data_IF_983364556692
#
_entry.id   IF_983364556692
#
_cell.length_a   1.000
_cell.length_b   1.000
_cell.length_c   1.000
_cell.angle_alpha   90.00
_cell.angle_beta   90.00
_cell.angle_gamma   90.00
#
_symmetry.space_group_name_H-M   'P 1'
#
loop_
_entity.id
_entity.type
_entity.pdbx_description
1 polymer ?
#
# COMPACT_ATOMS: atom_id res chain seq x y z
N UNK A 1 17.84 -17.68 -77.68
CA UNK A 1 17.44 -18.85 -78.93
C UNK A 1 16.39 -19.81 -78.34
N UNK A 2 14.88 -19.20 -78.23
CA UNK A 2 13.76 -20.10 -78.27
C UNK A 2 13.57 -20.89 -79.36
N UNK A 3 13.03 -22.07 -79.22
CA UNK A 3 11.55 -22.01 -78.82
C UNK A 3 11.61 -23.80 -78.18
N UNK A 4 10.15 -23.86 -77.18
CA UNK A 4 9.18 -24.92 -78.18
C UNK A 4 8.16 -25.41 -77.11
N UNK A 5 6.66 -24.97 -76.74
CA UNK A 5 5.45 -25.85 -76.78
C UNK A 5 5.36 -27.07 -77.18
N UNK A 6 4.16 -27.89 -77.38
CA UNK A 6 3.17 -28.10 -76.12
C UNK A 6 2.42 -29.43 -76.28
N UNK A 7 2.36 -30.29 -75.38
CA UNK A 7 0.79 -31.11 -75.48
C UNK A 7 -0.37 -31.45 -75.07
N UNK A 8 -1.40 -31.40 -75.17
CA UNK A 8 -2.59 -31.65 -74.51
C UNK A 8 -3.31 -33.03 -73.47
N UNK A 9 -4.03 -32.18 -73.14
CA UNK A 9 -5.40 -33.33 -72.53
C UNK A 9 -5.54 -34.81 -73.02
N UNK A 10 -6.42 -35.46 -72.64
CA UNK A 10 -8.12 -35.50 -71.95
C UNK A 10 -8.28 -35.57 -70.97
N UNK A 11 -10.04 -35.19 -70.88
CA UNK A 11 -10.76 -35.33 -69.70
C UNK A 11 -11.33 -36.30 -69.48
N UNK A 12 -11.85 -36.71 -68.27
CA UNK A 12 -12.58 -38.17 -67.62
C UNK A 12 -13.53 -37.74 -66.68
N UNK A 13 -14.95 -37.58 -67.04
CA UNK A 13 -16.31 -37.30 -66.16
C UNK A 13 -16.65 -38.10 -65.66
N UNK A 14 -17.32 -37.57 -63.94
CA UNK A 14 -18.52 -38.10 -63.64
C UNK A 14 -18.55 -38.36 -62.02
N UNK A 15 -18.82 -38.76 -60.90
CA UNK A 15 -19.77 -39.13 -60.58
C UNK A 15 -19.61 -38.77 -58.92
N UNK A 16 -21.42 -37.28 -59.04
CA UNK A 16 -21.56 -37.03 -57.16
C UNK A 16 -22.10 -38.35 -57.03
N UNK A 17 -21.95 -38.10 -55.02
CA UNK A 17 -23.22 -38.36 -54.43
C UNK A 17 -23.14 -37.50 -53.70
N UNK A 18 -24.10 -36.85 -53.52
CA UNK A 18 -25.12 -35.85 -52.50
C UNK A 18 -25.07 -37.02 -51.17
N UNK A 19 -24.90 -36.76 -50.39
CA UNK A 19 -25.83 -36.82 -48.65
C UNK A 19 -24.61 -36.94 -47.97
N UNK A 20 -24.50 -36.45 -46.68
CA UNK A 20 -24.16 -36.43 -45.03
C UNK A 20 -23.51 -34.98 -44.99
N UNK A 21 -24.23 -34.09 -44.63
CA UNK A 21 -23.92 -33.09 -44.74
C UNK A 21 -24.26 -32.12 -43.28
N UNK A 22 -25.36 -33.01 -42.74
CA UNK A 22 -26.08 -32.08 -41.51
C UNK A 22 -26.18 -32.98 -40.45
N UNK A 23 -24.94 -33.96 -40.43
CA UNK A 23 -24.65 -34.36 -38.63
C UNK A 23 -23.17 -34.22 -38.29
N UNK A 24 -22.55 -33.19 -38.82
CA UNK A 24 -21.41 -32.65 -38.30
C UNK A 24 -21.17 -31.33 -37.67
N UNK A 25 -22.52 -30.46 -38.03
CA UNK A 25 -22.32 -29.21 -37.61
C UNK A 25 -23.11 -28.99 -36.09
N UNK A 26 -23.51 -30.07 -35.37
CA UNK A 26 -24.51 -30.17 -34.45
C UNK A 26 -23.51 -30.86 -33.27
N UNK A 27 -23.12 -31.34 -33.61
CA UNK A 27 -21.68 -31.89 -32.57
C UNK A 27 -20.60 -31.40 -32.38
N UNK A 28 -20.37 -30.31 -33.50
CA UNK A 28 -18.93 -29.06 -33.25
C UNK A 28 -19.56 -28.01 -32.33
N UNK A 29 -21.27 -27.68 -32.69
CA UNK A 29 -21.38 -26.64 -31.71
C UNK A 29 -21.65 -26.84 -30.13
N UNK A 30 -22.05 -28.12 -29.71
CA UNK A 30 -21.88 -28.62 -28.25
C UNK A 30 -20.78 -28.70 -28.17
N UNK A 31 -19.49 -28.79 -28.69
CA UNK A 31 -18.25 -29.22 -28.37
C UNK A 31 -17.84 -28.07 -28.07
N UNK A 32 -18.07 -26.62 -29.01
CA UNK A 32 -17.55 -25.07 -28.80
C UNK A 32 -18.47 -24.87 -27.25
N UNK A 33 -19.75 -24.61 -27.02
CA UNK A 33 -20.72 -24.70 -25.55
C UNK A 33 -19.59 -25.42 -24.77
N UNK A 34 -19.29 -26.47 -24.75
CA UNK A 34 -18.73 -27.22 -23.83
C UNK A 34 -17.50 -26.60 -23.19
N UNK A 35 -16.78 -26.16 -24.43
CA UNK A 35 -14.92 -26.22 -24.20
C UNK A 35 -14.75 -24.10 -24.09
N UNK A 36 -16.29 -23.50 -24.00
CA UNK A 36 -16.30 -22.62 -23.71
C UNK A 36 -16.51 -22.16 -22.27
N UNK A 37 -17.87 -23.02 -21.64
CA UNK A 37 -17.78 -23.46 -20.42
C UNK A 37 -16.72 -23.87 -19.34
N UNK A 38 -15.78 -24.55 -20.05
CA UNK A 38 -14.90 -25.39 -19.34
C UNK A 38 -13.68 -24.35 -19.26
N UNK A 39 -13.45 -23.16 -20.12
CA UNK A 39 -12.19 -22.42 -20.21
C UNK A 39 -12.76 -20.92 -20.16
N UNK A 40 -14.05 -20.45 -18.97
CA UNK A 40 -14.09 -19.71 -18.48
C UNK A 40 -13.24 -20.68 -17.05
N UNK A 41 -12.49 -19.47 -16.58
CA UNK A 41 -11.68 -19.28 -15.26
C UNK A 41 -13.15 -19.52 -14.58
N UNK A 42 -13.28 -20.25 -13.40
CA UNK A 42 -14.22 -19.91 -12.52
C UNK A 42 -14.80 -18.49 -12.17
N UNK A 43 -15.44 -17.30 -11.98
CA UNK A 43 -15.13 -16.35 -11.28
C UNK A 43 -14.52 -16.29 -10.70
N UNK A 44 -13.13 -16.00 -10.74
CA UNK A 44 -12.76 -15.25 -9.08
C UNK A 44 -13.75 -14.58 -9.18
N UNK A 45 -14.48 -14.12 -8.03
CA UNK A 45 -15.09 -13.40 -7.21
C UNK A 45 -13.71 -12.90 -6.96
N UNK A 46 -13.94 -11.25 -7.75
CA UNK A 46 -12.94 -10.48 -7.37
C UNK A 46 -13.36 -10.02 -5.47
N UNK A 47 -12.07 -10.60 -4.85
CA UNK A 47 -11.62 -9.91 -3.44
C UNK A 47 -12.57 -9.12 -3.35
N UNK A 48 -13.95 -8.61 -2.92
CA UNK A 48 -14.04 -7.06 -2.68
C UNK A 48 -13.06 -6.55 -1.53
N UNK A 49 -11.82 -6.19 -2.53
CA UNK A 49 -10.75 -5.40 -1.55
C UNK A 49 -11.34 -4.29 -1.27
N UNK A 50 -12.62 -3.73 -1.23
CA UNK A 50 -13.83 -3.23 -0.22
C UNK A 50 -14.26 -3.67 1.14
N UNK A 51 -13.80 -4.97 0.94
CA UNK A 51 -14.27 -5.53 2.50
C UNK A 51 -13.74 -4.84 3.73
N UNK A 52 -14.13 -4.28 4.37
CA UNK A 52 -13.60 -3.27 5.37
C UNK A 52 -13.30 -4.54 6.22
N UNK A 53 -11.85 -4.22 6.44
CA UNK A 53 -11.14 -5.51 7.34
C UNK A 53 -11.64 -5.52 8.84
N UNK A 54 -11.83 -6.24 9.11
CA UNK A 54 -12.66 -6.53 10.37
C UNK A 54 -12.68 -5.55 11.50
N UNK A 55 -13.72 -4.98 11.98
CA UNK A 55 -13.68 -3.65 12.85
C UNK A 55 -13.61 -4.09 14.26
N UNK A 56 -13.95 -5.78 14.55
CA UNK A 56 -14.40 -5.97 16.11
C UNK A 56 -12.96 -6.99 16.46
N UNK A 57 -13.48 -7.39 17.72
CA UNK A 57 -12.17 -8.15 18.09
C UNK A 57 -12.11 -9.80 17.47
N UNK A 58 -10.83 -9.73 17.10
CA UNK A 58 -10.66 -10.85 16.75
C UNK A 58 -9.37 -11.59 17.62
N UNK A 59 -8.86 -12.74 17.41
CA UNK A 59 -8.01 -13.72 17.95
C UNK A 59 -6.11 -13.13 17.97
N UNK A 60 -5.91 -12.34 19.54
CA UNK A 60 -4.91 -11.32 20.40
C UNK A 60 -4.89 -10.13 19.99
N UNK A 61 -6.13 -9.86 19.53
CA UNK A 61 -6.28 -8.26 19.14
C UNK A 61 -7.69 -7.90 19.23
N UNK A 62 -7.37 -6.58 20.16
CA UNK A 62 -9.36 -5.40 20.70
C UNK A 62 -8.68 -4.40 19.68
N UNK A 63 -9.81 -3.77 19.14
CA UNK A 63 -10.02 -2.63 18.35
C UNK A 63 -9.45 -1.35 19.22
N UNK A 64 -8.65 -0.31 19.58
CA UNK A 64 -8.19 0.56 19.61
C UNK A 64 -8.68 1.78 19.03
N UNK A 65 -8.63 1.80 18.07
CA UNK A 65 -8.66 3.30 16.59
C UNK A 65 -9.09 2.83 15.31
N UNK A 66 -9.82 3.88 14.97
CA UNK A 66 -10.29 3.59 13.15
C UNK A 66 -11.10 4.59 12.78
N UNK A 67 -10.46 5.38 11.54
CA UNK A 67 -11.47 6.42 11.12
C UNK A 67 -11.52 5.78 9.67
N UNK A 68 -12.49 6.04 9.25
CA UNK A 68 -13.03 6.29 7.55
C UNK A 68 -13.31 7.47 6.94
N UNK A 69 -13.19 8.95 7.50
CA UNK A 69 -13.08 10.11 6.91
C UNK A 69 -14.42 10.35 6.06
N UNK A 70 -15.54 9.90 6.78
CA UNK A 70 -16.76 10.28 6.56
C UNK A 70 -16.97 11.40 6.42
N UNK A 71 -16.48 12.51 7.20
CA UNK A 71 -16.64 14.03 7.07
C UNK A 71 -15.81 14.96 6.30
N UNK A 72 -16.52 15.19 5.35
CA UNK A 72 -15.56 16.35 4.83
C UNK A 72 -15.13 17.60 5.19
N UNK A 73 -13.67 17.94 5.14
CA UNK A 73 -12.88 18.79 5.88
C UNK A 73 -12.06 19.32 4.38
N UNK A 74 -12.10 20.31 3.93
CA UNK A 74 -11.66 21.35 3.07
C UNK A 74 -9.96 21.75 3.66
N UNK A 75 -9.51 21.92 3.03
CA UNK A 75 -7.97 22.37 3.13
C UNK A 75 -8.16 23.19 4.12
N UNK A 76 -7.29 23.32 5.00
CA UNK A 76 -7.68 24.46 6.08
C UNK A 76 -8.28 24.01 7.18
N UNK A 77 -9.30 23.43 6.82
CA UNK A 77 -10.26 22.40 8.04
C UNK A 77 -9.62 21.57 8.94
N UNK A 78 -8.95 20.56 7.98
CA UNK A 78 -9.02 19.01 8.60
C UNK A 78 -8.47 19.49 10.09
N UNK A 79 -7.67 19.95 10.68
CA UNK A 79 -7.50 19.72 12.32
C UNK A 79 -8.53 20.02 13.08
N UNK A 80 -9.53 21.03 12.45
CA UNK A 80 -10.35 21.76 13.02
C UNK A 80 -11.63 20.48 13.09
N UNK A 81 -11.71 19.44 11.96
CA UNK A 81 -13.23 18.36 12.11
C UNK A 81 -12.59 17.15 12.23
N UNK A 82 -11.42 16.80 12.72
CA UNK A 82 -10.75 15.75 12.38
C UNK A 82 -9.98 16.10 14.42
N UNK A 83 -9.88 16.92 14.80
CA UNK A 83 -9.46 17.51 15.73
C UNK A 83 -7.75 16.92 16.39
N UNK A 84 -7.72 16.14 17.50
CA UNK A 84 -6.54 16.08 18.44
C UNK A 84 -5.71 14.78 18.11
N UNK A 85 -7.42 14.14 17.59
CA UNK A 85 -7.28 12.26 17.07
C UNK A 85 -6.42 12.71 15.92
N UNK A 86 -6.05 13.72 15.16
CA UNK A 86 -5.23 13.59 13.74
C UNK A 86 -4.00 14.66 14.27
N UNK A 87 -3.83 15.21 15.49
CA UNK A 87 -2.39 15.93 15.03
C UNK A 87 -1.27 15.15 14.59
N UNK A 88 -0.11 16.21 13.94
CA UNK A 88 1.00 16.21 13.49
C UNK A 88 2.03 16.79 13.73
N UNK A 89 2.63 17.15 13.06
CA UNK A 89 4.13 17.98 12.75
C UNK A 89 3.64 18.95 12.14
N UNK A 90 4.08 20.77 12.50
CA UNK A 90 3.40 21.95 11.64
C UNK A 90 4.86 22.91 11.80
N UNK A 91 5.10 23.44 10.50
CA UNK A 91 6.01 24.84 10.77
C UNK A 91 7.07 24.18 11.21
N UNK A 92 7.41 23.18 11.21
CA UNK A 92 8.99 22.30 11.17
C UNK A 92 9.69 21.62 9.72
N UNK A 93 10.71 21.73 9.15
CA UNK A 93 10.98 21.03 8.00
C UNK A 93 10.78 19.69 8.19
N UNK A 94 10.63 18.64 6.67
CA UNK A 94 10.93 17.79 7.09
C UNK A 94 12.57 16.92 7.17
N UNK A 95 12.22 15.16 7.19
CA UNK A 95 13.71 14.89 7.53
C UNK A 95 14.56 15.43 6.45
N UNK A 96 14.29 15.25 5.22
CA UNK A 96 15.26 15.81 4.24
C UNK A 96 15.46 17.61 4.17
N UNK A 97 15.28 17.89 5.57
CA UNK A 97 14.98 19.34 5.29
C UNK A 97 14.70 20.14 3.77
N UNK A 98 14.31 19.86 3.10
CA UNK A 98 13.38 20.32 1.99
C UNK A 98 11.86 20.80 2.03
N UNK A 99 11.45 19.61 2.44
CA UNK A 99 10.03 19.99 2.95
C UNK A 99 9.79 20.93 3.97
N UNK A 100 8.22 21.09 4.24
CA UNK A 100 7.79 21.49 5.29
C UNK A 100 6.44 21.20 5.47
N UNK A 101 6.44 20.76 6.94
CA UNK A 101 5.09 20.03 7.30
C UNK A 101 4.20 20.77 7.73
N UNK A 102 3.21 21.01 6.83
CA UNK A 102 2.08 22.25 6.89
C UNK A 102 0.33 21.47 6.67
N UNK A 103 0.16 20.86 6.85
CA UNK A 103 -0.72 20.18 7.22
C UNK A 103 -2.11 20.77 6.97
N UNK A 104 -2.34 22.26 7.64
CA UNK A 104 -3.11 22.87 6.64
C UNK A 104 -3.16 23.40 5.58
N UNK A 105 -2.55 23.05 4.75
CA UNK A 105 -1.86 23.26 3.04
C UNK A 105 -2.18 22.03 2.26
N UNK A 106 -2.04 20.75 3.04
CA UNK A 106 -1.82 19.41 2.75
C UNK A 106 -2.87 18.65 3.10
N UNK A 107 -3.35 18.50 4.32
CA UNK A 107 -4.62 17.65 4.51
C UNK A 107 -5.86 18.22 4.31
N UNK A 108 -7.00 17.20 3.15
CA UNK A 108 -8.04 17.73 3.06
C UNK A 108 -9.10 15.99 3.27
N UNK A 109 -10.34 15.72 3.46
CA UNK A 109 -11.30 14.92 3.54
C UNK A 109 -12.51 15.10 2.69
N UNK A 110 -12.63 14.38 1.59
CA UNK A 110 -13.39 14.25 0.77
C UNK A 110 -13.73 12.91 -0.10
N UNK A 111 -14.88 12.62 -0.33
CA UNK A 111 -15.22 11.17 -1.05
C UNK A 111 -15.00 10.02 0.15
N UNK A 112 -15.49 10.23 1.07
CA UNK A 112 -14.86 9.14 2.55
C UNK A 112 -13.66 9.02 2.71
N UNK A 113 -12.23 9.72 1.80
CA UNK A 113 -11.29 9.74 2.24
C UNK A 113 -10.22 10.85 2.32
N UNK A 114 -8.96 10.67 3.43
CA UNK A 114 -8.14 11.16 3.26
C UNK A 114 -7.61 11.94 2.37
N UNK A 115 -6.99 12.84 1.89
CA UNK A 115 -6.00 13.20 0.84
C UNK A 115 -5.08 14.11 1.03
N UNK A 116 -4.19 14.02 0.76
CA UNK A 116 -2.84 14.69 1.08
C UNK A 116 -2.15 15.21 -0.49
N UNK A 117 -2.50 16.51 -0.48
CA UNK A 117 -1.45 17.13 -1.68
C UNK A 117 -0.26 17.63 -1.47
N UNK A 118 0.93 16.76 -1.74
CA UNK A 118 1.86 17.25 -2.10
C UNK A 118 2.10 17.93 -2.95
N UNK A 119 2.48 19.38 -2.79
CA UNK A 119 2.96 20.62 -3.76
C UNK A 119 4.01 21.51 -3.29
N UNK A 120 3.87 22.61 -4.10
CA UNK A 120 5.26 23.44 -3.83
C UNK A 120 4.47 24.67 -3.38
N UNK A 121 4.81 25.59 -2.74
CA UNK A 121 4.48 26.90 -2.85
C UNK A 121 5.29 27.84 -3.04
N UNK A 122 5.77 29.12 -3.72
CA UNK A 122 6.32 29.88 -3.23
C UNK A 122 7.90 29.49 -3.22
N UNK A 123 8.02 28.28 -4.03
CA UNK A 123 9.46 27.59 -3.65
C UNK A 123 9.41 26.64 -2.80
N UNK A 124 8.41 26.19 -1.98
CA UNK A 124 8.89 25.75 -0.29
C UNK A 124 7.67 24.38 -0.78
N UNK A 125 8.23 23.35 -0.64
CA UNK A 125 7.51 21.69 -0.74
C UNK A 125 6.86 21.64 0.30
N UNK A 126 5.18 20.98 0.20
CA UNK A 126 4.61 20.94 1.26
C UNK A 126 4.20 19.69 1.59
N UNK A 127 4.46 18.81 2.85
CA UNK A 127 4.32 17.94 3.04
C UNK A 127 3.27 17.85 4.48
N UNK A 128 2.95 16.32 4.85
CA UNK A 128 2.15 16.12 6.26
C UNK A 128 2.57 14.87 6.74
N UNK A 129 2.66 14.88 8.25
CA UNK A 129 2.82 13.83 8.61
C UNK A 129 1.54 13.70 9.71
N UNK A 130 0.46 13.90 9.80
CA UNK A 130 -0.24 13.47 10.80
C UNK A 130 -0.13 12.40 11.61
N UNK A 131 -1.46 12.38 12.79
CA UNK A 131 -0.73 11.05 13.55
C UNK A 131 -2.32 10.58 14.29
N UNK A 132 -2.24 9.15 13.46
CA UNK A 132 -4.02 8.11 13.62
C UNK A 132 -3.87 7.86 15.12
N UNK A 133 -5.22 8.57 15.70
CA UNK A 133 -4.97 8.68 17.12
C UNK A 133 -3.98 9.65 18.38
N UNK A 134 -3.57 10.31 17.72
CA UNK A 134 -2.55 11.24 18.17
C UNK A 134 -1.72 11.07 18.56
N UNK A 135 -0.98 12.15 19.47
CA UNK A 135 0.11 11.74 20.56
C UNK A 135 0.89 10.66 21.35
N UNK A 136 -0.25 10.04 21.97
CA UNK A 136 -0.52 9.11 22.48
C UNK A 136 -0.28 8.08 21.93
N UNK A 137 1.00 7.11 22.61
CA UNK A 137 1.69 6.20 22.13
C UNK A 137 0.85 4.70 22.54
N UNK A 138 1.09 3.56 21.86
CA UNK A 138 0.79 2.17 22.32
C UNK A 138 1.65 1.13 21.81
N UNK A 139 1.58 0.69 23.22
CA UNK A 139 3.02 -0.47 23.38
C UNK A 139 1.99 -1.97 22.49
N UNK A 140 2.66 -2.40 21.40
CA UNK A 140 2.59 -3.53 20.75
C UNK A 140 0.63 -3.56 19.70
N UNK A 141 0.72 -3.77 18.81
CA UNK A 141 -0.72 -3.59 17.97
C UNK A 141 -0.41 -3.82 16.85
N UNK A 142 -1.26 -3.63 15.96
CA UNK A 142 -1.63 -4.47 14.66
C UNK A 142 -2.29 -2.69 14.15
N UNK A 143 -1.37 -2.57 12.66
CA UNK A 143 -1.90 -1.07 12.23
C UNK A 143 -1.97 -1.24 10.98
N UNK A 144 -3.20 -0.88 10.78
CA UNK A 144 -3.25 -1.41 9.17
C UNK A 144 -4.35 -0.01 8.33
N UNK A 145 -3.92 0.37 7.04
CA UNK A 145 -4.60 1.03 6.61
C UNK A 145 -4.58 0.80 4.74
N UNK A 146 -5.98 1.46 4.12
CA UNK A 146 -5.92 1.11 2.95
C UNK A 146 -5.62 2.40 2.22
N UNK A 147 -4.95 2.41 1.34
CA UNK A 147 -4.08 3.76 0.86
C UNK A 147 -3.93 3.38 -0.61
N UNK A 148 -3.63 4.84 -1.42
CA UNK A 148 -3.11 4.62 -2.53
C UNK A 148 -2.46 6.01 -3.27
N UNK A 149 -1.21 5.77 -3.87
CA UNK A 149 -0.42 7.27 -4.26
C UNK A 149 -0.49 7.54 -5.46
N UNK A 150 -0.64 8.36 -6.07
CA UNK A 150 0.15 8.77 -7.21
C UNK A 150 1.54 8.99 -7.25
N UNK A 151 2.17 8.87 -8.46
CA UNK A 151 3.36 8.40 -9.28
C UNK A 151 4.52 10.10 -8.90
N UNK A 152 4.91 10.55 -7.82
CA UNK A 152 5.34 11.99 -7.42
C UNK A 152 7.23 11.76 -7.34
N UNK A 153 7.62 12.09 -8.10
CA UNK A 153 9.14 11.52 -8.06
C UNK A 153 9.60 12.75 -7.49
N UNK A 154 10.68 12.50 -5.73
CA UNK A 154 11.26 13.19 -5.29
C UNK A 154 10.46 13.33 -3.81
N UNK A 155 8.85 12.50 -3.76
CA UNK A 155 8.45 12.62 -3.03
C UNK A 155 8.37 10.93 -2.05
N UNK A 156 8.60 10.77 -0.91
CA UNK A 156 8.65 9.48 -0.25
C UNK A 156 7.38 9.61 1.03
N UNK A 157 7.19 8.40 1.46
CA UNK A 157 6.32 8.10 2.44
C UNK A 157 7.35 7.49 3.43
N UNK A 158 6.81 7.73 4.71
CA UNK A 158 7.48 6.63 5.87
C UNK A 158 6.42 6.52 6.97
N UNK A 159 5.20 5.66 6.31
CA UNK A 159 4.41 5.42 7.50
C UNK A 159 4.83 4.20 8.70
N UNK A 160 5.07 4.96 9.82
CA UNK A 160 5.55 4.39 10.55
C UNK A 160 5.02 4.19 12.15
N UNK A 161 5.47 3.99 13.56
CA UNK A 161 5.55 3.71 14.43
C UNK A 161 6.84 4.52 14.71
N UNK A 162 6.50 5.21 15.73
CA UNK A 162 7.71 6.31 15.86
C UNK A 162 7.55 6.48 17.70
N UNK A 163 8.78 6.78 18.48
CA UNK A 163 8.57 6.37 19.85
C UNK A 163 7.83 7.78 20.66
N UNK A 164 7.21 7.15 21.68
CA UNK A 164 6.21 8.31 21.90
C UNK A 164 7.21 9.54 22.68
N UNK A 165 9.23 8.87 23.22
CA UNK A 165 9.40 9.52 23.74
C UNK A 165 10.76 11.18 22.99
N UNK A 166 10.30 10.67 21.74
CA UNK A 166 10.78 11.17 20.11
C UNK A 166 12.37 10.54 20.54
N UNK A 167 12.42 9.95 21.17
CA UNK A 167 14.57 9.34 21.15
C UNK A 167 14.43 8.12 20.39
N UNK A 168 15.23 8.05 19.40
CA UNK A 168 15.27 7.31 17.78
C UNK A 168 15.94 6.10 18.52
N UNK A 169 16.71 6.12 19.89
CA UNK A 169 17.35 5.05 20.29
C UNK A 169 16.19 3.93 21.06
N UNK A 170 15.35 4.26 21.16
CA UNK A 170 13.94 3.45 21.43
C UNK A 170 13.13 2.77 20.19
N UNK A 171 13.96 2.83 19.35
CA UNK A 171 13.33 2.16 18.02
C UNK A 171 12.69 2.60 16.83
N UNK A 172 12.18 2.00 16.16
CA UNK A 172 11.74 2.39 14.79
C UNK A 172 10.79 1.14 14.17
N UNK A 173 9.68 1.36 13.64
CA UNK A 173 9.31 0.17 13.05
C UNK A 173 8.61 0.76 11.81
N UNK A 174 9.13 0.68 10.58
CA UNK A 174 8.68 1.06 9.21
C UNK A 174 8.04 0.47 8.67
N UNK A 175 6.52 0.68 8.07
CA UNK A 175 6.23 -0.08 6.69
C UNK A 175 4.24 0.92 6.62
N UNK A 176 4.20 1.05 5.58
CA UNK A 176 5.21 0.94 3.63
C UNK A 176 5.82 2.24 4.12
N UNK A 177 7.25 2.12 3.78
CA UNK A 177 8.08 3.04 2.98
C UNK A 177 8.61 2.96 1.96
N UNK A 178 9.12 4.45 1.26
CA UNK A 178 9.51 4.20 -0.16
C UNK A 178 9.03 5.73 -1.15
N UNK A 179 10.01 5.39 -1.83
CA UNK A 179 9.54 6.64 -3.12
C UNK A 179 7.95 6.42 -3.42
N UNK A 180 7.36 7.91 -4.00
CA UNK A 180 6.34 7.53 -4.35
C UNK A 180 6.18 7.23 -6.14
N UNK A 181 7.46 7.32 -6.33
CA UNK A 181 7.88 6.82 -8.03
C UNK A 181 8.54 5.47 -8.05
N UNK A 182 8.20 4.77 -6.97
CA UNK A 182 8.83 3.49 -7.20
C UNK A 182 7.99 2.75 -5.80
N UNK A 183 8.27 0.82 -5.84
CA UNK A 183 7.81 0.13 -5.02
C UNK A 183 8.39 0.73 -3.77
N UNK A 184 7.44 0.27 -3.00
CA UNK A 184 7.43 0.62 -1.42
C UNK A 184 8.76 -0.54 -0.87
N UNK A 185 9.17 0.00 0.02
CA UNK A 185 10.51 -1.12 0.78
C UNK A 185 10.40 -0.43 2.03
N UNK A 186 11.49 -0.96 2.70
CA UNK A 186 11.37 -2.20 3.80
C UNK A 186 10.98 -1.89 4.38
N UNK A 187 10.15 -2.23 5.62
CA UNK A 187 9.69 -2.33 7.40
C UNK A 187 10.96 -2.66 7.96
N UNK A 188 11.56 -2.02 9.01
CA UNK A 188 12.73 -2.36 9.99
C UNK A 188 12.31 -2.35 11.20
N UNK A 189 12.30 -2.95 12.28
CA UNK A 189 12.25 -2.50 13.41
C UNK A 189 13.47 -2.86 14.38
N UNK A 190 13.46 -1.93 14.94
CA UNK A 190 14.74 -1.96 16.03
C UNK A 190 14.85 -1.41 17.48
N UNK A 191 15.34 -1.84 18.21
CA UNK A 191 16.04 -1.44 19.31
C UNK A 191 16.99 -1.00 19.43
N UNK A 192 17.69 0.39 19.63
CA UNK A 192 18.77 0.34 19.14
C UNK A 192 19.66 1.32 20.13
N UNK A 193 20.78 0.81 20.02
CA UNK A 193 21.96 2.28 20.18
C UNK A 193 22.23 3.10 19.29
N UNK A 194 22.13 4.34 19.32
CA UNK A 194 22.74 5.05 18.12
C UNK A 194 24.16 4.84 18.01
N UNK A 195 24.63 4.74 16.69
CA UNK A 195 26.07 4.23 16.87
C UNK A 195 26.71 5.31 15.93
N UNK A 196 27.53 6.86 16.23
CA UNK A 196 28.22 7.70 15.60
C UNK A 196 26.73 8.51 15.00
N UNK A 197 25.51 8.31 15.74
CA UNK A 197 24.58 9.00 15.80
C UNK A 197 23.43 8.67 14.11
N UNK A 198 23.55 7.62 14.40
CA UNK A 198 22.99 6.36 13.52
C UNK A 198 22.12 5.24 13.75
N UNK A 199 21.31 4.92 13.43
CA UNK A 199 20.79 3.58 13.75
C UNK A 199 21.16 2.67 12.89
N UNK A 200 21.81 1.21 13.50
CA UNK A 200 21.89 0.65 13.19
C UNK A 200 20.50 -0.60 12.43
N UNK A 201 19.84 -0.12 11.08
CA UNK A 201 19.11 -1.23 10.97
C UNK A 201 18.89 -2.28 10.83
N UNK A 202 18.19 -3.08 10.95
CA UNK A 202 18.16 -4.60 10.33
C UNK A 202 18.01 -4.68 8.83
N UNK A 203 19.09 -4.63 8.35
CA UNK A 203 19.57 -5.08 7.09
C UNK A 203 19.00 -6.56 6.21
N UNK A 204 19.16 -7.17 7.03
CA UNK A 204 18.87 -8.66 6.70
C UNK A 204 17.85 -9.04 6.27
N UNK A 205 17.00 -8.52 6.81
CA UNK A 205 15.05 -8.63 6.87
C UNK A 205 14.66 -7.62 5.68
N UNK A 206 15.40 -6.86 5.05
CA UNK A 206 14.51 -5.94 3.77
C UNK A 206 13.79 -6.51 3.12
N UNK A 207 12.29 -5.90 2.83
CA UNK A 207 11.62 -7.09 2.13
C UNK A 207 11.08 -5.46 1.41
N UNK A 208 10.27 -5.99 -0.19
CA UNK A 208 9.81 -4.86 -0.67
C UNK A 208 8.35 -5.48 -1.08
N UNK A 209 7.59 -4.22 -0.91
CA UNK A 209 5.67 -4.67 -1.92
C UNK A 209 6.03 -5.67 -3.54
N UNK A 210 5.32 -6.20 -3.45
CA UNK A 210 5.24 -6.83 -4.66
C UNK A 210 4.97 -5.95 -5.80
N UNK A 211 4.17 -4.77 -5.61
CA UNK A 211 3.98 -3.80 -6.60
C UNK A 211 4.34 -2.38 -6.17
N UNK A 212 4.04 -1.56 -6.82
CA UNK A 212 4.02 0.01 -6.11
C UNK A 212 2.53 0.52 -5.30
N UNK A 213 2.33 1.61 -5.41
CA UNK A 213 1.11 2.62 -4.68
C UNK A 213 0.33 2.83 -5.89
N UNK A 214 0.32 3.08 -6.69
CA UNK A 214 -0.77 3.75 -7.46
C UNK A 214 -1.63 3.62 -7.81
N UNK A 215 -2.42 1.87 -7.38
CA UNK A 215 -3.48 1.40 -6.95
C UNK A 215 -3.66 1.19 -5.40
N UNK A 216 -4.89 0.89 -5.41
CA UNK A 216 -5.43 0.68 -3.84
C UNK A 216 -4.87 -0.83 -3.13
N UNK A 217 -4.14 -0.68 -2.29
CA UNK A 217 -3.63 -1.68 -1.24
C UNK A 217 -3.25 -1.45 0.11
N UNK A 218 -3.40 -2.54 0.61
CA UNK A 218 -3.86 -2.64 2.17
C UNK A 218 -2.07 -2.85 3.07
N UNK A 219 -1.87 -2.03 3.29
CA UNK A 219 -0.61 -2.12 3.99
C UNK A 219 -0.88 -2.26 5.85
N UNK A 220 -0.16 -3.17 5.92
CA UNK A 220 -0.76 -4.03 7.73
C UNK A 220 0.75 -4.06 8.65
N UNK A 221 0.99 -3.45 9.66
CA UNK A 221 1.99 -3.57 10.50
C UNK A 221 1.46 -4.90 11.72
N UNK A 222 2.23 -6.11 12.23
CA UNK A 222 1.60 -6.41 13.55
C UNK A 222 2.75 -6.09 14.39
N UNK A 223 2.64 -5.78 15.56
CA UNK A 223 3.73 -5.66 16.28
C UNK A 223 3.08 -6.23 17.55
N UNK A 224 4.33 -7.72 18.19
CA UNK A 224 4.06 -8.33 18.98
C UNK A 224 5.72 -8.36 19.87
N UNK A 225 5.24 -8.52 21.31
CA UNK A 225 6.76 -9.20 22.04
C UNK A 225 7.42 -9.78 21.49
N UNK A 226 8.52 -9.81 21.00
CA UNK A 226 9.44 -10.64 20.40
C UNK A 226 9.32 -10.35 18.60
N UNK A 227 8.42 -9.69 18.19
CA UNK A 227 8.19 -10.22 16.81
C UNK A 227 7.61 -9.10 15.57
N UNK A 228 7.65 -8.44 14.89
CA UNK A 228 7.18 -7.46 13.87
C UNK A 228 6.66 -8.00 12.21
N UNK A 229 5.83 -8.20 12.15
CA UNK A 229 5.18 -8.76 10.69
C UNK A 229 5.08 -7.95 9.88
N UNK A 230 4.92 -7.93 8.59
CA UNK A 230 4.46 -6.54 7.81
C UNK A 230 3.61 -7.92 6.76
N UNK A 231 2.65 -7.13 6.24
CA UNK A 231 1.52 -7.59 5.09
C UNK A 231 1.16 -6.40 4.16
N UNK A 232 1.15 -7.11 2.80
CA UNK A 232 0.76 -6.04 1.89
C UNK A 232 -0.69 -6.89 0.94
N UNK A 233 -1.78 -6.15 1.06
CA UNK A 233 -3.26 -7.11 0.60
C UNK A 233 -3.58 -8.44 1.61
N UNK A 234 -2.97 -8.50 2.74
CA UNK A 234 -3.03 -9.48 3.77
C UNK A 234 -1.81 -10.59 3.58
N UNK A 235 -1.46 -10.70 2.47
CA UNK A 235 -0.12 -11.35 2.37
C UNK A 235 1.63 -11.11 3.01
N UNK A 236 1.78 -12.07 4.23
CA UNK A 236 2.85 -11.88 4.38
C UNK A 236 4.00 -11.79 3.62
N UNK A 237 4.80 -10.26 3.88
CA UNK A 237 5.72 -9.69 3.13
C UNK A 237 7.37 -10.11 3.72
N UNK A 238 7.19 -9.72 5.25
CA UNK A 238 8.36 -10.20 5.89
C UNK A 238 8.27 -10.01 7.76
N UNK A 239 8.89 -10.17 8.19
CA UNK A 239 9.03 -11.07 9.56
C UNK A 239 10.42 -10.47 10.08
N UNK A 240 10.42 -9.79 11.50
CA UNK A 240 11.96 -9.76 12.20
C UNK A 240 11.52 -10.56 13.44
N UNK A 241 12.14 -11.35 14.05
CA UNK A 241 11.77 -12.43 15.56
C UNK A 241 12.87 -12.29 16.18
N UNK A 242 13.68 -11.65 16.25
CA UNK A 242 15.27 -10.94 16.95
C UNK A 242 14.91 -10.11 17.63
N UNK A 243 14.23 -10.20 18.91
CA UNK A 243 13.53 -9.85 20.23
C UNK A 243 14.56 -8.60 20.26
N UNK A 244 16.04 -8.46 20.27
CA UNK A 244 16.87 -7.52 20.50
C UNK A 244 16.36 -6.67 19.48
N UNK A 245 15.81 -6.77 18.53
CA UNK A 245 15.44 -5.71 17.35
C UNK A 245 14.07 -5.25 16.82
N UNK A 246 12.85 -5.45 18.31
CA UNK A 246 12.01 -5.02 18.22
C UNK A 246 11.97 -4.22 19.50
N UNK A 247 11.20 -3.19 19.59
CA UNK A 247 10.64 -1.88 19.84
C UNK A 247 10.07 -2.76 21.48
N UNK A 248 10.40 -2.29 22.33
CA UNK A 248 9.20 -2.88 23.41
C UNK A 248 8.54 -1.47 24.52
N UNK A 249 9.24 -0.17 23.92
CA UNK A 249 7.94 0.91 24.57
C UNK A 249 7.35 1.87 23.76
N UNK A 250 6.09 2.50 24.29
CA UNK A 250 4.96 2.86 23.61
C UNK A 250 5.56 3.66 22.35
N UNK A 251 4.50 3.67 21.30
CA UNK A 251 5.33 4.65 19.80
C UNK A 251 3.83 4.68 19.63
N UNK A 252 4.02 5.70 18.54
CA UNK A 252 2.83 6.73 18.38
C UNK A 252 2.79 6.30 16.70
N UNK A 253 1.61 6.09 15.95
CA UNK A 253 1.27 5.83 14.74
C UNK A 253 1.72 7.00 13.79
N UNK A 254 2.68 7.23 12.65
CA UNK A 254 2.59 8.40 11.78
C UNK A 254 2.90 8.15 10.75
N UNK A 255 1.90 8.76 9.49
CA UNK A 255 1.33 9.05 8.41
C UNK A 255 2.38 9.99 7.77
N UNK A 256 4.07 9.80 7.73
CA UNK A 256 4.72 10.35 7.30
C UNK A 256 5.07 10.02 6.03
N UNK A 257 4.44 11.79 4.87
CA UNK A 257 4.90 11.95 4.04
C UNK A 257 5.60 12.75 3.62
N UNK A 258 6.90 12.96 2.83
CA UNK A 258 8.01 13.65 2.86
C UNK A 258 9.01 13.75 1.26
N UNK A 259 9.56 14.98 1.18
CA UNK A 259 10.99 15.02 0.27
C UNK A 259 11.71 14.33 0.38
N UNK A 260 11.82 13.12 -0.40
CA UNK A 260 12.95 11.89 -0.25
C UNK A 260 14.29 12.40 0.04
N UNK A 261 15.19 11.72 0.74
CA UNK A 261 16.58 12.12 1.17
C UNK A 261 17.73 11.95 -0.14
N UNK A 262 17.50 11.65 -0.86
CA UNK A 262 18.16 11.79 -2.04
C UNK A 262 18.50 13.53 -2.92
N UNK A 263 19.75 13.99 -3.43
CA UNK A 263 19.74 15.52 -3.85
C UNK A 263 19.15 15.80 -4.85
N UNK A 264 18.54 14.63 -5.78
CA UNK A 264 17.20 15.25 -6.64
C UNK A 264 16.66 16.43 -6.51
N UNK A 265 16.62 17.32 -7.21
CA UNK A 265 15.74 19.00 -7.01
C UNK A 265 14.72 18.27 -8.17
N UNK A 266 13.65 18.26 -6.77
CA UNK A 266 12.26 18.46 -6.88
C UNK A 266 11.82 19.79 -7.40
N UNK A 267 10.83 19.42 -8.81
CA UNK A 267 10.45 20.83 -9.65
C UNK A 267 9.26 21.69 -9.11
N UNK A 268 9.38 23.02 -9.03
CA UNK A 268 8.41 23.35 -8.34
C UNK A 268 6.69 23.12 -8.73
N UNK A 269 6.65 22.32 -10.04
CA UNK A 269 5.50 21.84 -10.43
C UNK A 269 5.17 20.31 -10.32
N UNK A 270 6.29 19.96 -9.42
CA UNK A 270 5.73 18.62 -9.03
C UNK A 270 5.04 18.69 -7.93
N UNK A 271 3.44 17.90 -8.27
CA UNK A 271 2.45 17.46 -7.36
C UNK A 271 1.67 16.49 -7.36
N UNK A 272 0.90 16.10 -6.23
CA UNK A 272 -0.05 14.86 -6.68
C UNK A 272 -0.40 14.43 -4.99
N UNK A 273 -0.84 13.40 -5.23
CA UNK A 273 -2.05 13.11 -3.78
C UNK A 273 -1.37 11.52 -3.41
N UNK A 274 -1.75 11.65 -2.38
CA UNK A 274 -1.86 10.11 -1.63
C UNK A 274 -3.01 10.09 -1.10
N UNK A 275 -3.76 9.22 -1.21
CA UNK A 275 -5.45 8.49 -1.04
C UNK A 275 -4.79 7.76 0.18
N UNK A 276 -5.91 8.06 1.39
CA UNK A 276 -6.30 7.03 2.13
C UNK A 276 -7.38 7.03 2.68
N UNK A 277 -8.24 5.80 2.42
CA UNK A 277 -9.92 5.22 2.41
C UNK A 277 -10.11 5.22 3.39
N UNK A 278 -9.03 4.57 4.61
CA UNK A 278 -9.38 3.93 5.97
C UNK A 278 -8.25 3.97 6.82
N UNK A 279 -8.16 3.93 8.46
CA UNK A 279 -6.76 3.67 9.06
C UNK A 279 -7.76 2.79 10.17
N UNK A 280 -6.83 1.81 10.92
CA UNK A 280 -7.55 0.69 12.07
C UNK A 280 -6.34 0.41 12.44
N UNK A 281 -6.47 0.16 14.22
CA UNK A 281 -5.53 -0.02 15.16
C UNK A 281 -6.24 -0.89 16.07
N UNK A 282 -5.32 -1.65 16.52
CA UNK A 282 -5.87 -2.79 17.95
C UNK A 282 -4.43 -2.93 18.35
N UNK A 283 -5.14 -3.28 19.72
CA UNK A 283 -3.98 -3.42 20.88
C UNK A 283 -3.85 -4.93 21.16
N UNK A 284 -2.22 -5.50 20.99
CA UNK A 284 -2.42 -6.67 21.30
C UNK A 284 -2.82 -7.28 22.54
N UNK A 285 -3.81 -8.08 22.54
CA UNK A 285 -4.03 -8.57 23.56
C UNK A 285 -3.86 -10.13 24.03
N UNK A 286 -3.03 -10.82 24.24
CA UNK A 286 -2.31 -12.52 23.70
C UNK A 286 -3.68 -12.74 24.55
N UNK A 287 -4.32 -13.85 24.06
CA UNK A 287 -5.44 -14.59 24.43
C UNK A 287 -5.08 -15.59 25.51
N UNK A 288 -5.95 -15.32 26.85
CA UNK A 288 -5.73 -16.45 27.33
C UNK A 288 -5.67 -17.97 27.09
N UNK A 289 -4.84 -17.95 27.00
CA UNK A 289 -4.07 -19.68 26.81
C UNK A 289 -5.27 -20.45 27.76
N UNK A 290 -6.08 -21.03 26.69
CA UNK A 290 -7.40 -21.86 27.89
C UNK A 290 -6.74 -22.94 28.73
N UNK A 291 -6.70 -22.81 30.09
CA UNK A 291 -6.49 -24.12 31.23
C UNK A 291 -7.38 -25.10 31.04
#
# INVERSE_FOLDING_TARGET
MAPSRPVRRPRGRTAHPRTHLLSALGLVLVAIVILIVVLTPPDQESVDVHEREKTGDFDGWTPSYFEDFERDAPVGSFGAIYGTAWNGYNGIADTSGRGMYAPDQVLSAHDSMLDFYLHTVDGQHLVAAPLPNGYDGQTYGRFSLRFKADNIPGYKIAFMQWPESDSWNDGEIDWPEGELAGPMSPASAQVGTLRNGEMSFDTAHRVYSPTDATEWHVATTEWTPGSVKWFWDGELVGETAVAALVPTLPMRWTLQAETNLEEQLISDDTAGHILIDWVRAWTYTPGTAGN
#
